data_IF_321613713733
#
_entry.id   IF_321613713733
#
_cell.length_a   1.000
_cell.length_b   1.000
_cell.length_c   1.000
_cell.angle_alpha   90.00
_cell.angle_beta   90.00
_cell.angle_gamma   90.00
#
_symmetry.space_group_name_H-M   'P 1'
#
loop_
_entity.id
_entity.type
_entity.pdbx_description
1 polymer ?
#
# COMPACT_ATOMS: atom_id res chain seq x y z
N UNK A 1 -5.36 -4.32 -35.39
CA UNK A 1 -5.72 -5.50 -34.50
C UNK A 1 -6.84 -5.53 -34.24
N UNK A 2 -6.59 -6.83 -33.87
CA UNK A 2 -8.15 -7.34 -33.43
C UNK A 2 -8.26 -7.74 -31.88
N UNK A 3 -9.59 -7.81 -31.27
CA UNK A 3 -9.69 -7.75 -29.92
C UNK A 3 -9.32 -9.66 -29.72
N UNK A 4 -8.83 -10.40 -28.70
CA UNK A 4 -8.86 -11.46 -28.40
C UNK A 4 -9.97 -12.01 -27.49
N UNK A 5 -10.83 -12.82 -27.24
CA UNK A 5 -11.62 -13.19 -26.15
C UNK A 5 -10.85 -13.32 -24.47
N UNK A 6 -9.85 -13.32 -24.65
CA UNK A 6 -9.16 -13.43 -23.51
C UNK A 6 -8.93 -12.54 -22.62
N UNK A 7 -8.83 -12.74 -21.42
CA UNK A 7 -9.05 -11.93 -20.07
C UNK A 7 -7.01 -11.82 -20.05
N UNK A 8 -6.29 -10.86 -19.73
CA UNK A 8 -5.44 -10.84 -19.35
C UNK A 8 -5.33 -10.90 -17.97
N UNK A 9 -4.76 -11.77 -16.66
CA UNK A 9 -4.44 -11.90 -15.33
C UNK A 9 -3.70 -10.01 -14.93
N UNK A 10 -4.62 -9.82 -13.83
CA UNK A 10 -4.82 -8.84 -13.36
C UNK A 10 -3.36 -8.44 -12.81
N UNK A 11 -2.71 -9.48 -12.50
CA UNK A 11 -1.02 -9.22 -11.50
C UNK A 11 -0.25 -9.28 -12.70
N UNK A 12 -0.59 -9.27 -14.06
CA UNK A 12 0.16 -9.15 -14.80
C UNK A 12 0.32 -7.39 -14.99
N UNK A 13 -1.22 -6.90 -15.60
CA UNK A 13 -1.33 -6.02 -15.60
C UNK A 13 -0.74 -5.11 -14.15
N UNK A 14 -1.04 -5.75 -13.14
CA UNK A 14 -0.58 -4.61 -12.00
C UNK A 14 1.23 -4.55 -11.79
N UNK A 15 1.75 -5.60 -12.24
CA UNK A 15 3.06 -5.89 -12.84
C UNK A 15 4.01 -5.36 -13.32
N UNK A 16 3.14 -4.83 -14.34
CA UNK A 16 3.56 -3.51 -15.63
C UNK A 16 4.10 -2.17 -15.22
N UNK A 17 3.22 -1.62 -14.02
CA UNK A 17 2.82 -0.45 -13.52
C UNK A 17 4.17 0.56 -13.59
N UNK A 18 5.40 0.00 -13.32
CA UNK A 18 6.80 0.25 -13.50
C UNK A 18 7.48 1.35 -14.53
N UNK A 19 6.87 0.50 -15.78
CA UNK A 19 7.11 1.13 -17.18
C UNK A 19 5.98 1.46 -17.73
N UNK A 20 4.62 0.29 -17.58
CA UNK A 20 3.42 1.11 -18.29
C UNK A 20 2.79 2.67 -17.62
N UNK A 21 3.50 3.05 -16.74
CA UNK A 21 2.52 4.54 -16.43
C UNK A 21 3.73 5.45 -17.23
N UNK A 22 4.59 4.99 -18.00
CA UNK A 22 5.40 5.14 -18.57
C UNK A 22 5.07 5.62 -20.10
N UNK A 23 4.33 4.85 -20.53
CA UNK A 23 4.04 4.14 -22.39
C UNK A 23 5.23 3.94 -22.66
N UNK A 24 6.51 3.40 -21.87
CA UNK A 24 7.56 2.75 -22.13
C UNK A 24 7.27 1.47 -23.10
N UNK A 25 8.44 1.21 -23.91
CA UNK A 25 9.03 2.43 -24.47
C UNK A 25 8.42 3.31 -25.24
N UNK A 26 7.53 3.58 -25.97
CA UNK A 26 6.75 4.26 -27.18
C UNK A 26 6.85 5.47 -26.52
N UNK A 27 6.95 5.70 -24.93
CA UNK A 27 6.65 7.73 -25.16
C UNK A 27 7.44 7.44 -23.43
N UNK A 28 7.86 8.83 -23.54
CA UNK A 28 8.52 9.42 -22.22
C UNK A 28 9.92 8.40 -21.77
N UNK A 29 10.22 7.69 -23.00
CA UNK A 29 11.86 6.87 -22.89
C UNK A 29 12.68 7.56 -21.19
N UNK A 30 13.03 8.78 -21.42
CA UNK A 30 14.01 9.77 -20.60
C UNK A 30 13.69 9.62 -19.64
N UNK A 31 12.32 9.95 -19.00
CA UNK A 31 11.80 9.92 -17.93
C UNK A 31 11.86 8.37 -17.22
N UNK A 32 11.85 7.55 -17.53
CA UNK A 32 12.10 6.18 -17.74
C UNK A 32 12.71 6.00 -17.14
N UNK A 33 13.71 6.17 -17.91
CA UNK A 33 15.15 6.16 -17.33
C UNK A 33 16.11 6.48 -16.39
N UNK A 34 15.44 7.94 -15.98
CA UNK A 34 15.67 8.50 -14.75
C UNK A 34 15.08 7.99 -13.59
N UNK A 35 14.16 7.19 -13.73
CA UNK A 35 12.95 7.11 -12.40
C UNK A 35 12.93 5.53 -12.50
N UNK A 36 13.60 4.92 -12.93
CA UNK A 36 14.01 3.32 -13.37
C UNK A 36 14.84 2.70 -12.60
N UNK A 37 15.09 2.50 -11.44
CA UNK A 37 14.40 1.29 -11.05
C UNK A 37 13.44 2.30 -9.97
N UNK A 38 12.16 2.51 -9.08
CA UNK A 38 11.47 3.30 -8.21
C UNK A 38 13.11 3.39 -6.92
N UNK A 39 12.62 4.27 -6.29
CA UNK A 39 13.57 4.38 -5.06
C UNK A 39 13.18 3.50 -3.74
N UNK A 40 11.80 3.34 -3.51
CA UNK A 40 11.01 2.51 -3.04
C UNK A 40 9.75 1.87 -3.00
N UNK A 41 9.01 0.96 -2.60
CA UNK A 41 7.86 0.44 -2.64
C UNK A 41 7.41 0.06 -1.34
N UNK A 42 5.99 0.48 -0.96
CA UNK A 42 5.70 0.17 0.37
C UNK A 42 3.89 -0.27 0.69
N UNK A 43 3.95 -1.87 0.88
CA UNK A 43 2.72 -2.46 1.05
C UNK A 43 2.67 -3.00 2.36
N UNK A 44 1.94 -4.04 2.40
CA UNK A 44 1.55 -5.28 4.00
C UNK A 44 2.54 -6.17 3.22
N UNK A 45 3.29 -6.88 4.30
CA UNK A 45 3.68 -8.32 4.00
C UNK A 45 3.52 -9.48 3.12
N UNK A 46 1.95 -9.34 3.07
CA UNK A 46 1.08 -10.16 1.92
C UNK A 46 1.77 -10.19 0.66
N UNK A 47 2.30 -8.75 0.04
CA UNK A 47 2.64 -8.25 -0.94
C UNK A 47 4.05 -9.01 -1.61
N UNK A 48 4.84 -9.56 -0.45
CA UNK A 48 5.73 -10.43 -1.21
C UNK A 48 5.29 -11.86 -2.14
N UNK A 49 4.49 -12.06 -1.98
CA UNK A 49 3.86 -13.19 -2.47
C UNK A 49 2.33 -12.51 -4.09
N UNK A 50 2.30 -11.18 -4.08
CA UNK A 50 1.90 -10.71 -5.12
C UNK A 50 2.71 -9.68 -5.54
N UNK A 51 2.12 -8.27 -5.53
CA UNK A 51 2.45 -7.08 -6.62
C UNK A 51 4.39 -6.90 -6.37
N UNK A 52 5.08 -6.91 -5.04
CA UNK A 52 6.15 -6.94 -5.31
C UNK A 52 6.75 -8.34 -6.08
N UNK A 53 6.38 -9.54 -5.86
CA UNK A 53 6.95 -10.58 -6.89
C UNK A 53 6.40 -10.06 -7.99
N UNK A 54 5.31 -9.77 -8.87
CA UNK A 54 4.89 -9.75 -10.46
C UNK A 54 5.85 -8.70 -11.01
N UNK A 55 5.56 -7.73 -10.06
CA UNK A 55 7.10 -6.17 -10.55
C UNK A 55 8.29 -6.84 -10.86
N UNK A 56 8.97 -7.55 -10.04
CA UNK A 56 10.15 -7.97 -9.54
C UNK A 56 10.54 -8.97 -10.83
N UNK A 57 9.75 -9.82 -10.98
CA UNK A 57 9.80 -10.53 -12.55
C UNK A 57 9.34 -10.14 -13.60
N UNK A 58 8.88 -9.50 -13.43
CA UNK A 58 8.57 -8.31 -15.04
C UNK A 58 9.56 -7.24 -15.44
N UNK A 59 10.43 -7.04 -14.33
CA UNK A 59 10.99 -6.10 -14.44
C UNK A 59 12.51 -7.02 -14.88
N UNK A 60 13.18 -8.10 -14.01
CA UNK A 60 13.75 -8.85 -14.34
C UNK A 60 13.37 -9.26 -15.55
N UNK A 61 12.61 -9.80 -16.24
CA UNK A 61 12.63 -10.39 -17.02
C UNK A 61 12.77 -9.56 -18.59
N UNK A 62 12.77 -8.19 -18.82
CA UNK A 62 12.40 -6.89 -19.09
C UNK A 62 13.88 -6.30 -19.28
N UNK A 63 14.38 -6.09 -18.19
CA UNK A 63 15.50 -4.87 -17.73
C UNK A 63 16.59 -5.49 -17.00
N UNK A 64 16.60 -6.56 -16.90
CA UNK A 64 17.75 -7.39 -16.37
C UNK A 64 17.89 -6.89 -15.11
N UNK A 65 16.79 -6.06 -13.99
CA UNK A 65 17.61 -5.00 -13.05
C UNK A 65 15.73 -5.62 -12.17
N UNK A 66 16.35 -5.25 -10.69
CA UNK A 66 14.96 -4.75 -9.64
C UNK A 66 14.32 -3.84 -10.33
N UNK A 67 12.58 -3.53 -9.65
CA UNK A 67 11.82 -2.91 -10.47
C UNK A 67 11.91 -1.66 -9.36
N UNK A 68 12.24 -1.86 -8.02
CA UNK A 68 12.85 -0.68 -6.92
C UNK A 68 13.84 -1.15 -6.74
N UNK A 69 14.74 0.02 -5.45
CA UNK A 69 15.51 -0.45 -4.81
C UNK A 69 15.62 -0.74 -3.29
N UNK A 70 14.77 -0.07 -2.33
CA UNK A 70 13.97 -0.27 -1.62
C UNK A 70 12.49 -0.36 -1.15
N UNK A 71 12.43 -1.70 -0.02
CA UNK A 71 10.79 -2.09 0.19
C UNK A 71 10.74 -1.96 1.76
N UNK A 72 9.19 -1.35 2.07
CA UNK A 72 9.01 -1.01 3.23
C UNK A 72 7.58 -2.09 3.30
N UNK A 73 8.04 -3.08 3.85
CA UNK A 73 7.06 -4.36 4.32
C UNK A 73 5.88 -3.43 5.91
N UNK A 74 5.16 -3.02 5.69
CA UNK A 74 4.21 -3.03 7.17
C UNK A 74 3.43 -4.34 7.15
N UNK A 75 2.73 -4.51 9.03
CA UNK A 75 2.14 -5.77 9.49
C UNK A 75 1.25 -5.52 8.85
N UNK A 76 -0.13 -6.50 9.32
CA UNK A 76 -1.41 -6.33 9.35
C UNK A 76 -2.26 -5.79 9.92
N UNK A 77 -3.81 -4.87 8.92
CA UNK A 77 -4.34 -4.28 9.90
C UNK A 77 -5.10 -5.08 10.20
N UNK A 78 -5.72 -5.65 11.32
CA UNK A 78 -6.77 -6.12 12.31
C UNK A 78 -8.21 -5.28 12.50
N UNK A 79 -9.05 -5.94 12.05
CA UNK A 79 -10.33 -5.44 13.71
C UNK A 79 -10.17 -5.33 14.43
N UNK A 80 -11.35 -4.81 15.53
CA UNK A 80 -11.68 -4.52 16.61
C UNK A 80 -11.76 -6.11 17.33
N UNK A 81 -11.58 -7.61 16.43
CA UNK A 81 -12.01 -8.84 16.60
C UNK A 81 -10.73 -9.53 16.37
N UNK A 82 -9.42 -8.90 16.07
CA UNK A 82 -8.11 -9.57 15.94
C UNK A 82 -8.23 -10.58 14.80
N UNK A 83 -9.14 -10.20 14.15
CA UNK A 83 -9.34 -10.94 12.30
C UNK A 83 -8.89 -9.67 11.42
N UNK A 84 -8.21 -9.95 10.05
CA UNK A 84 -8.06 -9.91 8.88
C UNK A 84 -9.24 -8.62 8.88
N UNK A 85 -9.32 -7.51 8.61
CA UNK A 85 -10.37 -6.56 8.05
C UNK A 85 -10.66 -7.11 6.72
N UNK A 86 -11.49 -7.33 6.50
CA UNK A 86 -12.50 -7.62 5.15
C UNK A 86 -13.58 -6.95 4.70
N UNK A 87 -13.70 -6.35 3.72
CA UNK A 87 -15.50 -6.22 3.17
C UNK A 87 -16.34 -7.15 3.69
N UNK A 88 -16.13 -7.94 3.78
CA UNK A 88 -17.37 -9.24 3.94
C UNK A 88 -17.46 -9.13 5.46
N UNK A 89 -16.57 -9.05 6.16
CA UNK A 89 -16.50 -9.36 8.11
C UNK A 89 -17.39 -7.95 8.53
N UNK A 90 -17.32 -6.82 7.70
CA UNK A 90 -17.08 -4.92 7.73
C UNK A 90 -16.99 -5.01 9.11
N UNK A 91 -15.43 -5.63 9.46
CA UNK A 91 -14.71 -5.61 10.89
C UNK A 91 -14.30 -4.65 11.39
N UNK A 92 -14.07 -3.25 10.64
CA UNK A 92 -13.71 -2.26 10.82
C UNK A 92 -14.21 -0.92 10.81
N UNK A 93 -14.03 0.24 11.23
CA UNK A 93 -14.81 1.56 11.89
C UNK A 93 -14.70 1.74 10.06
N UNK A 94 -16.23 2.36 9.96
CA UNK A 94 -16.32 3.73 8.60
C UNK A 94 -15.03 4.71 8.80
N UNK A 95 -14.69 4.84 7.49
CA UNK A 95 -13.60 5.54 7.35
C UNK A 95 -14.07 6.96 7.43
N UNK A 96 -15.03 7.08 6.46
CA UNK A 96 -15.79 8.80 6.81
C UNK A 96 -15.88 9.04 7.90
N UNK A 97 -16.45 8.29 8.85
CA UNK A 97 -17.18 8.46 10.35
C UNK A 97 -15.80 8.72 11.35
N UNK A 98 -14.47 7.89 11.19
CA UNK A 98 -13.48 8.21 11.90
C UNK A 98 -13.04 9.45 11.38
N UNK A 99 -12.83 10.21 10.22
CA UNK A 99 -12.43 11.30 9.90
C UNK A 99 -13.15 12.60 10.39
N UNK A 100 -14.37 12.64 10.43
CA UNK A 100 -15.78 13.40 11.02
C UNK A 100 -15.61 13.68 12.05
N UNK A 101 -15.30 12.04 13.10
CA UNK A 101 -15.08 12.46 14.52
C UNK A 101 -13.70 12.62 15.27
N UNK A 102 -13.28 12.65 14.79
CA UNK A 102 -11.53 12.26 15.41
C UNK A 102 -10.70 13.33 14.26
N UNK A 103 -10.88 13.85 13.06
CA UNK A 103 -10.19 14.27 11.99
C UNK A 103 -9.25 12.62 11.15
N UNK A 104 -8.57 13.73 10.33
CA UNK A 104 -7.64 12.76 9.76
C UNK A 104 -6.10 12.58 10.33
N UNK A 105 -5.75 13.62 11.09
CA UNK A 105 -3.93 13.64 11.68
C UNK A 105 -4.12 12.70 12.85
N UNK A 106 -5.34 12.84 13.21
CA UNK A 106 -5.52 11.69 14.59
C UNK A 106 -5.21 10.11 14.24
N UNK A 107 -5.84 9.76 13.17
CA UNK A 107 -6.09 8.37 12.40
C UNK A 107 -4.31 8.53 11.70
N UNK A 108 -3.99 9.09 11.20
CA UNK A 108 -2.38 9.36 10.66
C UNK A 108 -1.70 8.96 11.80
N UNK A 109 -1.43 9.93 12.93
CA UNK A 109 -0.54 9.86 14.14
C UNK A 109 -1.14 8.40 14.20
N UNK A 110 -1.92 8.02 14.92
CA UNK A 110 -2.40 6.58 15.24
C UNK A 110 -1.58 5.49 14.48
N UNK A 111 -1.64 5.32 13.08
CA UNK A 111 -0.91 4.70 12.45
C UNK A 111 0.30 4.80 12.61
N UNK A 112 0.89 6.00 12.42
CA UNK A 112 2.54 6.36 12.33
C UNK A 112 3.31 5.79 13.66
N UNK A 113 2.56 6.18 14.73
CA UNK A 113 3.02 5.79 15.98
C UNK A 113 2.95 4.41 16.49
N UNK A 114 2.14 3.41 15.54
CA UNK A 114 2.14 2.04 15.87
C UNK A 114 3.19 1.14 15.61
N UNK A 115 2.98 -0.08 16.07
CA UNK A 115 4.03 -1.22 15.63
C UNK A 115 4.41 -1.41 13.92
N UNK A 116 2.62 -1.25 13.32
CA UNK A 116 2.66 -1.49 11.68
C UNK A 116 3.62 -1.56 11.18
N UNK A 117 4.41 -0.05 11.49
CA UNK A 117 5.60 0.38 10.40
C UNK A 117 6.97 -0.51 10.75
N UNK A 118 6.97 -1.66 11.80
CA UNK A 118 7.95 -1.94 11.65
C UNK A 118 7.42 -3.54 11.75
N UNK A 119 6.57 -4.32 11.20
CA UNK A 119 6.29 -5.41 10.74
C UNK A 119 4.92 -6.12 11.57
N UNK A 120 4.73 -5.34 12.68
CA UNK A 120 3.63 -5.75 13.31
C UNK A 120 2.79 -5.60 13.43
N UNK A 121 1.57 -6.22 13.75
CA UNK A 121 -0.29 -6.30 13.76
C UNK A 121 -0.51 -4.71 14.42
N UNK A 122 -1.61 -4.36 14.04
CA UNK A 122 -2.23 -3.35 14.42
C UNK A 122 -3.92 -3.66 14.23
N UNK A 123 -4.23 -3.44 15.73
CA UNK A 123 -5.55 -3.46 15.80
C UNK A 123 -6.41 -2.16 15.92
N UNK A 124 -7.16 -1.65 14.55
CA UNK A 124 -7.59 -0.53 14.74
C UNK A 124 -8.97 -0.32 14.78
N UNK A 125 -8.91 0.40 16.33
CA UNK A 125 -10.21 0.86 17.46
C UNK A 125 -10.37 1.73 17.39
N UNK A 126 -11.90 2.78 16.92
CA UNK A 126 -12.11 4.17 17.45
C UNK A 126 -11.71 4.52 18.87
N UNK A 127 -11.32 3.95 19.74
CA UNK A 127 -10.87 4.44 20.96
C UNK A 127 -9.52 4.44 20.74
N UNK A 128 -8.71 3.59 20.53
CA UNK A 128 -7.19 4.27 20.22
C UNK A 128 -7.19 5.37 19.10
N UNK A 129 -7.57 5.68 18.30
CA UNK A 129 -7.85 6.83 17.27
C UNK A 129 -7.94 7.87 18.73
N UNK A 130 -9.16 7.74 19.80
CA UNK A 130 -9.72 8.67 20.33
C UNK A 130 -8.98 9.39 21.12
N UNK A 131 -8.23 8.00 21.62
CA UNK A 131 -6.86 8.48 22.95
C UNK A 131 -6.00 8.97 22.10
N UNK A 132 -5.69 9.14 20.84
CA UNK A 132 -4.61 9.97 20.33
C UNK A 132 -4.82 11.01 20.00
N UNK A 133 -6.17 11.74 19.93
CA UNK A 133 -6.93 13.08 19.80
C UNK A 133 -6.40 13.95 21.44
N UNK A 134 -6.50 12.50 22.56
CA UNK A 134 -6.67 13.32 23.65
C UNK A 134 -5.58 13.68 24.12
N UNK A 135 -4.27 12.37 24.05
CA UNK A 135 -2.70 12.52 24.35
C UNK A 135 -2.09 12.81 24.00
N UNK A 136 -1.99 13.34 22.75
CA UNK A 136 -1.41 14.56 21.48
C UNK A 136 -1.95 14.84 20.91
N UNK A 137 -2.96 15.56 20.14
CA UNK A 137 -3.50 16.71 19.74
C UNK A 137 -3.90 17.34 20.31
N UNK A 138 -4.32 17.41 21.63
CA UNK A 138 -5.17 18.31 22.15
C UNK A 138 -4.16 18.93 23.37
N UNK A 139 -2.82 18.27 23.70
CA UNK A 139 -1.65 19.08 24.54
C UNK A 139 -0.88 19.66 23.44
N UNK A 140 -0.91 19.53 22.27
CA UNK A 140 0.05 20.13 21.28
C UNK A 140 -0.91 21.65 20.86
N UNK A 141 -2.15 21.79 20.89
CA UNK A 141 -2.73 22.70 20.48
C UNK A 141 -3.06 23.46 21.03
#
# INVERSE_FOLDING_TARGET
MHRISDVMDCWFESGSMSFAQYHYPFENKETFEQHFPCDYIVEYIGQTRGWFYVQHVMATALFDRPAFKNVICHGIVLGSDGQKMSKHLRNYPDVNGVFNDFGSDAMRWFLMSSPILRGGNLIVTADGIRDTVRQVMLPVW
#
